data_IF_105572702330
#
_entry.id   IF_105572702330
#
_cell.length_a   1.000
_cell.length_b   1.000
_cell.length_c   1.000
_cell.angle_alpha   90.00
_cell.angle_beta   90.00
_cell.angle_gamma   90.00
#
_symmetry.space_group_name_H-M   'P 1'
#
loop_
_entity.id
_entity.type
_entity.pdbx_description
1 polymer ?
#
# COMPACT_ATOMS: atom_id res chain seq x y z
N UNK A 1 -34.26 14.30 1.28
CA UNK A 1 -32.77 14.20 2.36
C UNK A 1 -31.75 13.28 1.76
N UNK A 2 -31.03 13.81 0.56
CA UNK A 2 -30.12 12.83 0.10
C UNK A 2 -28.36 13.63 0.41
N UNK A 3 -28.47 14.86 0.67
CA UNK A 3 -27.50 15.84 0.98
C UNK A 3 -26.63 15.55 2.41
N UNK A 4 -27.29 14.55 3.28
CA UNK A 4 -27.17 14.69 4.39
C UNK A 4 -26.31 13.24 4.66
N UNK A 5 -26.63 11.99 3.55
CA UNK A 5 -26.12 10.59 3.27
C UNK A 5 -24.69 10.69 2.90
N UNK A 6 -24.51 11.87 2.21
CA UNK A 6 -22.89 11.86 1.59
C UNK A 6 -22.04 12.11 2.56
N UNK A 7 -21.81 13.37 3.41
CA UNK A 7 -20.79 13.72 4.09
C UNK A 7 -20.67 12.03 5.63
N UNK A 8 -21.70 11.65 5.57
CA UNK A 8 -21.53 10.41 6.77
C UNK A 8 -20.69 9.48 5.76
N UNK A 9 -21.03 9.06 4.74
CA UNK A 9 -20.40 7.72 3.76
C UNK A 9 -18.91 8.17 3.40
N UNK A 10 -18.76 9.56 3.33
CA UNK A 10 -16.94 10.09 2.75
C UNK A 10 -16.55 10.04 4.05
N UNK A 11 -17.02 10.69 5.75
CA UNK A 11 -16.41 10.01 6.33
C UNK A 11 -15.72 8.78 7.27
N UNK A 12 -16.92 8.32 6.68
CA UNK A 12 -16.69 6.53 6.96
C UNK A 12 -15.87 6.05 6.36
N UNK A 13 -15.75 6.30 4.77
CA UNK A 13 -14.39 5.83 3.97
C UNK A 13 -13.32 6.26 4.10
N UNK A 14 -13.01 8.15 4.79
CA UNK A 14 -11.84 8.43 5.30
C UNK A 14 -11.41 7.54 6.49
N UNK A 15 -12.26 7.20 7.96
CA UNK A 15 -12.34 6.01 8.54
C UNK A 15 -11.35 5.05 8.13
N UNK A 16 -11.94 4.36 7.74
CA UNK A 16 -11.63 2.80 7.14
C UNK A 16 -10.18 3.19 6.10
N UNK A 17 -10.21 4.09 5.39
CA UNK A 17 -8.79 4.19 4.46
C UNK A 17 -7.67 4.10 5.75
N UNK A 18 -7.68 5.38 6.87
CA UNK A 18 -6.84 5.17 8.07
C UNK A 18 -6.72 4.64 8.39
N UNK A 19 -7.40 3.26 8.75
CA UNK A 19 -7.02 2.23 9.90
C UNK A 19 -6.44 1.55 8.91
N UNK A 20 -6.83 1.43 7.61
CA UNK A 20 -5.92 0.42 6.62
C UNK A 20 -4.59 1.31 6.35
N UNK A 21 -4.37 2.53 6.22
CA UNK A 21 -2.89 3.00 6.08
C UNK A 21 -1.65 2.79 7.61
N UNK A 22 -2.69 2.80 8.77
CA UNK A 22 -2.44 2.71 9.96
C UNK A 22 -1.73 1.07 9.99
N UNK A 23 -3.03 0.26 9.65
CA UNK A 23 -2.30 -1.18 9.45
C UNK A 23 -0.93 -1.15 8.58
N UNK A 24 -1.06 -1.19 6.61
CA UNK A 24 0.05 -0.76 6.40
C UNK A 24 1.19 -0.26 7.12
N UNK A 25 1.51 0.61 7.16
CA UNK A 25 2.27 1.14 8.11
C UNK A 25 3.09 0.19 9.65
N UNK A 26 2.09 -0.34 10.16
CA UNK A 26 2.84 -1.19 11.23
C UNK A 26 3.27 -2.42 10.80
N UNK A 27 2.62 -2.93 9.34
CA UNK A 27 3.77 -3.76 8.45
C UNK A 27 4.77 -3.60 8.13
N UNK A 28 4.90 -2.41 7.85
CA UNK A 28 6.29 -1.60 7.40
C UNK A 28 7.17 -1.40 7.97
N UNK A 29 6.56 -1.03 9.47
CA UNK A 29 7.63 -1.58 10.34
C UNK A 29 8.40 -2.25 11.16
N UNK A 30 7.53 -3.50 11.19
CA UNK A 30 7.28 -4.85 10.90
C UNK A 30 9.08 -5.34 9.69
N UNK A 31 8.74 -5.15 8.55
CA UNK A 31 9.81 -4.91 7.88
C UNK A 31 11.23 -4.32 8.02
N UNK A 32 10.82 -3.43 8.68
CA UNK A 32 12.07 -2.38 9.10
C UNK A 32 13.04 -3.11 10.64
N UNK A 33 12.09 -3.58 11.05
CA UNK A 33 12.46 -4.37 12.51
C UNK A 33 12.77 -5.60 11.98
N UNK A 34 12.92 -6.47 11.19
CA UNK A 34 13.38 -7.71 10.27
C UNK A 34 14.70 -7.69 9.99
N UNK A 35 14.63 -5.92 8.92
CA UNK A 35 15.52 -6.17 8.16
C UNK A 35 16.84 -5.69 9.07
N UNK A 36 16.78 -4.81 10.09
CA UNK A 36 17.65 -4.24 10.94
C UNK A 36 18.18 -5.61 12.31
N UNK A 37 16.94 -6.77 12.18
CA UNK A 37 17.47 -8.16 12.88
C UNK A 37 18.48 -8.73 12.26
N UNK A 38 18.86 -8.25 11.20
CA UNK A 38 19.57 -9.47 10.32
C UNK A 38 18.76 -10.54 9.87
N UNK A 39 17.88 -10.18 9.26
CA UNK A 39 16.34 -11.64 8.50
C UNK A 39 15.87 -10.96 6.95
N UNK A 40 17.21 -10.61 6.15
CA UNK A 40 16.29 -10.25 4.79
C UNK A 40 15.60 -10.98 4.25
N UNK A 41 15.57 -12.24 4.89
CA UNK A 41 14.80 -13.07 3.83
C UNK A 41 13.39 -13.16 4.17
N UNK A 42 13.22 -12.43 5.45
CA UNK A 42 11.85 -11.87 6.01
C UNK A 42 11.26 -10.76 6.21
N UNK A 43 11.85 -9.76 5.28
CA UNK A 43 11.17 -8.82 5.36
C UNK A 43 10.64 -8.84 3.40
N UNK A 44 10.58 -9.48 2.68
CA UNK A 44 9.41 -9.39 1.45
C UNK A 44 8.13 -9.67 1.73
N UNK A 45 7.26 -10.06 2.48
CA UNK A 45 6.21 -10.38 2.92
C UNK A 45 5.31 -9.28 3.70
N UNK A 46 6.33 -8.74 4.68
CA UNK A 46 5.44 -8.03 5.29
C UNK A 46 5.44 -6.49 4.91
N UNK A 47 6.46 -6.39 3.32
CA UNK A 47 6.02 -5.18 2.62
C UNK A 47 5.30 -5.44 1.74
N UNK A 48 4.81 -6.62 0.98
CA UNK A 48 3.96 -6.95 0.38
C UNK A 48 2.74 -7.01 0.76
N UNK A 49 2.88 -7.35 2.22
CA UNK A 49 1.39 -7.03 2.97
C UNK A 49 1.08 -5.59 3.51
N UNK A 50 1.93 -4.72 3.63
CA UNK A 50 2.00 -3.01 3.88
C UNK A 50 1.60 -2.30 2.38
N UNK A 51 2.10 -3.15 0.95
CA UNK A 51 1.47 -2.09 -0.17
C UNK A 51 0.24 -2.70 -0.35
N UNK A 52 -0.36 -3.97 -0.27
CA UNK A 52 -1.76 -4.27 -0.35
C UNK A 52 -2.90 -3.33 0.47
N UNK A 53 -2.48 -3.24 2.13
CA UNK A 53 -2.84 -2.18 2.84
C UNK A 53 -3.05 -0.98 2.40
N UNK A 54 -1.91 -0.81 2.07
CA UNK A 54 -1.94 0.60 1.24
C UNK A 54 -2.85 1.29 0.14
N UNK A 55 -2.47 0.04 -1.00
CA UNK A 55 -3.47 0.57 -1.92
C UNK A 55 -4.95 0.13 -1.94
N UNK A 56 -5.03 -0.65 -0.88
CA UNK A 56 -6.78 -0.87 -0.58
C UNK A 56 -7.18 0.08 -0.14
N UNK A 57 -6.42 0.76 0.92
CA UNK A 57 -6.70 2.49 1.85
C UNK A 57 -7.30 3.09 0.76
N UNK A 58 -5.77 3.24 -0.18
CA UNK A 58 -6.26 4.23 -1.59
C UNK A 58 -7.86 3.81 -2.14
N UNK A 59 -7.88 2.95 -2.28
CA UNK A 59 -9.22 2.25 -3.14
C UNK A 59 -10.25 2.69 -2.48
N UNK A 60 -10.29 2.45 -0.88
CA UNK A 60 -11.11 2.96 -0.26
C UNK A 60 -11.73 4.68 0.17
N UNK A 61 -11.07 5.36 -0.30
CA UNK A 61 -10.78 6.18 0.06
C UNK A 61 -12.10 7.06 -1.34
N UNK A 62 -11.88 6.32 -2.45
CA UNK A 62 -12.69 6.67 -3.90
C UNK A 62 -14.12 5.42 -4.09
N UNK A 63 -13.63 4.24 -3.81
CA UNK A 63 -14.68 3.42 -3.38
C UNK A 63 -15.10 2.80 -2.16
N UNK A 64 -16.57 2.45 -2.33
CA UNK A 64 -16.54 1.50 -0.84
C UNK A 64 -16.18 0.11 -1.19
N UNK A 65 -15.32 -0.04 -0.51
CA UNK A 65 -13.95 -1.01 -0.13
C UNK A 65 -13.29 -1.13 1.02
N UNK A 66 -13.20 -2.46 1.49
CA UNK A 66 -12.51 -2.46 2.67
C UNK A 66 -11.08 -2.94 2.47
N UNK A 67 -10.23 -2.15 3.28
CA UNK A 67 -8.90 -2.73 3.42
C UNK A 67 -8.40 -3.97 3.33
N UNK A 68 -7.14 -4.23 3.23
CA UNK A 68 -6.86 -5.45 3.22
C UNK A 68 -5.27 -5.82 2.64
N UNK A 69 -4.47 -6.75 3.23
CA UNK A 69 -3.42 -7.31 2.71
C UNK A 69 -4.03 -7.85 1.33
N UNK A 70 -4.15 -8.21 0.71
CA UNK A 70 -4.29 -8.36 -0.44
C UNK A 70 -4.45 -7.28 -1.94
N UNK A 71 -3.09 -8.08 -2.68
CA UNK A 71 -3.02 -7.02 -3.47
C UNK A 71 -4.07 -6.43 -4.34
N UNK A 72 -4.92 -5.64 -4.77
CA UNK A 72 -6.06 -5.28 -5.88
C UNK A 72 -5.40 -5.65 -7.27
N UNK A 73 -6.12 -5.56 -7.91
CA UNK A 73 -5.69 -5.93 -9.54
C UNK A 73 -5.29 -4.91 -10.65
N UNK A 74 -3.69 -4.64 -10.71
CA UNK A 74 -2.81 -3.79 -11.45
C UNK A 74 -3.84 -2.59 -12.33
N UNK A 75 -4.59 -3.55 -13.29
CA UNK A 75 -5.75 -2.84 -14.22
C UNK A 75 -6.71 -1.77 -12.85
N UNK A 76 -7.20 -2.11 -11.88
CA UNK A 76 -7.66 -1.29 -11.31
C UNK A 76 -7.11 -0.16 -10.59
N UNK A 77 -5.76 -0.35 -9.86
CA UNK A 77 -5.21 0.73 -9.26
C UNK A 77 -4.60 1.41 -10.51
N UNK A 78 -4.41 1.55 -11.85
CA UNK A 78 -4.16 2.11 -12.72
C UNK A 78 -4.67 3.22 -13.18
N UNK A 79 -6.63 2.72 -13.38
CA UNK A 79 -7.60 3.50 -13.25
C UNK A 79 -8.01 4.44 -12.63
N UNK A 80 -7.57 3.89 -11.36
CA UNK A 80 -8.36 4.46 -10.43
C UNK A 80 -7.65 5.28 -9.26
N UNK A 81 -5.99 5.05 -9.36
CA UNK A 81 -5.40 5.73 -8.28
C UNK A 81 -4.44 6.96 -9.43
N UNK A 82 -3.90 6.29 -10.77
CA UNK A 82 -2.98 7.03 -11.35
C UNK A 82 -3.73 7.91 -12.41
N UNK A 83 -4.59 7.13 -12.76
CA UNK A 83 -4.86 7.99 -14.22
C UNK A 83 -5.83 9.10 -13.60
N UNK A 84 -6.47 9.04 -12.73
CA UNK A 84 -7.26 10.03 -11.43
C UNK A 84 -6.16 11.18 -11.09
N UNK A 85 -5.00 10.79 -10.92
CA UNK A 85 -4.13 11.64 -10.62
C UNK A 85 -3.59 11.51 -8.99
N UNK A 86 -4.17 10.73 -8.25
CA UNK A 86 -4.10 10.29 -7.21
C UNK A 86 -2.76 9.85 -6.42
N UNK A 87 -2.29 9.21 -7.09
CA UNK A 87 -1.00 9.03 -7.50
C UNK A 87 0.04 9.45 -8.99
N UNK A 88 1.23 9.62 -8.90
CA UNK A 88 1.85 10.12 -9.85
C UNK A 88 2.04 8.83 -10.73
N UNK A 89 2.84 8.91 -11.71
CA UNK A 89 3.32 7.78 -12.71
C UNK A 89 5.04 7.11 -12.23
N UNK A 90 5.41 8.01 -11.68
CA UNK A 90 6.63 7.88 -11.00
C UNK A 90 6.51 6.99 -9.62
N UNK A 91 5.46 7.52 -9.37
CA UNK A 91 5.27 6.71 -7.85
C UNK A 91 4.48 5.36 -7.96
N UNK A 92 3.73 5.56 -9.37
CA UNK A 92 3.16 4.16 -9.58
C UNK A 92 4.21 2.86 -10.43
N UNK A 93 4.78 3.16 -10.97
CA UNK A 93 6.10 2.84 -11.37
C UNK A 93 7.14 2.20 -11.04
N UNK A 94 7.62 2.73 -10.16
CA UNK A 94 8.21 2.00 -8.42
C UNK A 94 7.11 1.23 -7.37
N UNK A 95 6.03 1.01 -7.38
CA UNK A 95 5.21 0.58 -6.86
C UNK A 95 4.59 -0.88 -7.73
N UNK A 96 4.36 -1.26 -8.67
CA UNK A 96 4.91 -1.44 -9.65
C UNK A 96 5.98 -2.84 -9.80
N UNK A 97 7.16 -1.91 -9.31
CA UNK A 97 8.26 -3.34 -9.13
C UNK A 97 7.98 -3.38 -7.37
N UNK A 98 8.14 -2.71 -7.03
CA UNK A 98 7.58 -3.45 -5.13
C UNK A 98 6.81 -4.84 -5.53
N UNK A 99 5.66 -4.49 -5.81
CA UNK A 99 4.69 -5.11 -6.41
C UNK A 99 5.33 -7.40 -6.82
N UNK A 100 6.26 -6.47 -8.18
CA UNK A 100 6.71 -7.88 -8.58
C UNK A 100 7.69 -8.76 -7.81
N UNK A 101 8.64 -7.64 -6.99
CA UNK A 101 10.14 -8.06 -6.37
C UNK A 101 9.50 -9.20 -4.86
N UNK A 102 8.17 -8.54 -4.38
CA UNK A 102 7.24 -8.89 -3.25
C UNK A 102 6.57 -9.90 -3.10
N UNK A 103 6.16 -10.19 -4.71
CA UNK A 103 5.25 -11.54 -5.04
C UNK A 103 5.84 -12.34 -3.81
N UNK A 104 5.05 -13.70 -3.44
CA UNK A 104 5.44 -14.93 -2.74
C UNK A 104 5.51 -15.93 -4.30
N UNK A 105 6.88 -16.50 -4.08
CA UNK A 105 6.94 -17.47 -5.30
C UNK A 105 5.77 -18.57 -5.46
N UNK A 106 5.94 -19.04 -6.65
CA UNK A 106 5.13 -19.69 -7.29
C UNK A 106 5.43 -21.12 -6.96
N UNK A 107 4.56 -22.20 -6.60
CA UNK A 107 5.05 -23.36 -6.33
C UNK A 107 6.21 -24.15 -7.10
N UNK A 108 6.39 -23.43 -8.21
CA UNK A 108 7.85 -24.33 -8.58
C UNK A 108 8.68 -23.23 -9.23
N UNK A 109 8.27 -22.12 -8.33
CA UNK A 109 9.58 -21.22 -8.69
C UNK A 109 11.12 -21.70 -7.49
N UNK A 110 12.12 -21.37 -7.85
CA UNK A 110 12.97 -21.43 -7.38
C UNK A 110 13.35 -20.77 -6.29
N UNK A 111 13.28 -20.97 -4.86
CA UNK A 111 13.68 -20.36 -4.00
C UNK A 111 14.65 -19.04 -4.18
N UNK A 112 14.20 -17.67 -4.75
CA UNK A 112 15.24 -16.58 -4.58
C UNK A 112 16.50 -16.09 -3.30
N UNK A 113 17.31 -15.77 -3.56
CA UNK A 113 18.20 -15.17 -2.52
C UNK A 113 17.70 -13.97 -1.85
N UNK A 114 17.28 -13.78 -0.52
CA UNK A 114 17.02 -12.57 -0.11
C UNK A 114 17.77 -11.26 -0.53
N UNK A 115 17.22 -10.15 -0.33
CA UNK A 115 16.98 -8.93 -1.04
C UNK A 115 18.73 -8.31 -0.71
N UNK A 116 19.45 -6.92 -1.06
CA UNK A 116 20.21 -6.84 -0.39
C UNK A 116 19.38 -5.55 0.56
N UNK A 117 20.27 -5.26 1.80
CA UNK A 117 19.83 -4.24 2.57
C UNK A 117 19.16 -3.12 1.66
N UNK A 118 20.36 -2.66 0.89
CA UNK A 118 20.12 -1.36 0.34
C UNK A 118 18.48 -1.06 -0.80
N UNK A 119 18.38 -2.76 -1.30
CA UNK A 119 17.16 -2.92 -1.98
C UNK A 119 16.32 -3.27 -1.05
N UNK A 120 16.07 -3.69 0.10
CA UNK A 120 15.28 -3.56 1.19
C UNK A 120 14.68 -2.34 1.50
N UNK A 121 15.51 -1.82 1.77
CA UNK A 121 15.29 -0.49 2.65
C UNK A 121 14.74 0.39 1.42
N UNK A 122 14.91 0.21 -0.23
CA UNK A 122 14.33 1.50 -0.97
C UNK A 122 13.13 0.46 -1.22
N UNK A 123 12.89 -0.65 -1.31
CA UNK A 123 11.44 -0.89 -1.12
C UNK A 123 10.46 -0.35 -0.05
N UNK A 124 11.08 -0.47 1.15
CA UNK A 124 10.07 -0.33 2.56
C UNK A 124 10.27 1.55 2.32
N UNK A 125 10.71 2.30 1.35
CA UNK A 125 10.58 3.38 1.42
C UNK A 125 9.92 4.00 0.42
N UNK A 126 9.73 3.42 -1.17
CA UNK A 126 8.41 3.29 -1.75
C UNK A 126 7.11 2.94 -1.40
N UNK A 127 7.22 2.17 -0.58
CA UNK A 127 5.67 2.18 0.37
C UNK A 127 5.44 2.98 1.09
N UNK A 128 6.31 3.38 1.79
CA UNK A 128 6.29 4.78 2.88
C UNK A 128 5.85 5.59 2.09
N UNK A 129 6.20 5.81 1.51
CA UNK A 129 5.75 7.50 -0.04
C UNK A 129 4.66 6.98 -0.30
N UNK A 130 3.97 5.79 -0.52
CA UNK A 130 2.27 5.61 -0.81
C UNK A 130 1.68 5.75 0.60
N UNK A 131 2.42 5.05 1.81
CA UNK A 131 1.42 5.66 2.75
C UNK A 131 1.27 6.85 3.37
N UNK A 132 2.65 7.64 2.92
CA UNK A 132 2.24 8.88 3.35
C UNK A 132 1.25 10.03 2.15
N UNK A 133 1.47 9.69 1.42
CA UNK A 133 0.36 10.06 -0.03
C UNK A 133 -0.80 9.76 0.58
N UNK A 134 -1.21 8.73 1.03
CA UNK A 134 -2.73 8.37 1.49
C UNK A 134 -2.77 9.40 2.57
N UNK A 135 -2.02 9.65 3.51
CA UNK A 135 -2.66 10.31 4.64
C UNK A 135 -2.71 11.80 4.06
N UNK A 136 -1.92 12.24 3.35
CA UNK A 136 -2.30 13.68 3.02
C UNK A 136 -3.48 13.50 2.26
N UNK A 137 -3.73 12.84 1.58
CA UNK A 137 -5.45 12.84 0.37
C UNK A 137 -6.61 12.53 1.41
N UNK A 138 -6.08 12.03 2.72
CA UNK A 138 -7.17 11.57 4.04
C UNK A 138 -7.37 12.97 4.33
N UNK A 139 -6.58 14.09 4.58
CA UNK A 139 -6.62 15.14 5.43
C UNK A 139 -7.03 16.19 4.57
N UNK A 140 -6.77 16.07 2.96
CA UNK A 140 -7.44 17.09 2.19
C UNK A 140 -8.85 17.13 2.15
N UNK A 141 -9.00 15.87 2.03
CA UNK A 141 -11.06 15.31 1.54
C UNK A 141 -11.34 15.71 3.12
N UNK A 142 -11.08 16.39 4.29
CA UNK A 142 -11.56 16.38 5.47
C UNK A 142 -11.33 18.15 5.69
N UNK A 143 -10.97 19.27 5.01
CA UNK A 143 -10.90 20.09 4.98
C UNK A 143 -12.19 20.55 3.99
#
# INVERSE_FOLDING_TARGET
PAAAREPDRQAQRRQKAREGFDTGNKRLQLARVVLQGGFPEEVMRPINQALGWALTAHLALVKDREPGPELPAPRLVQAELVESKRIDATLAARLAHVRELTAPPGPDEEEAPPPSVETAETLIETVQDLINKGYELAAEAGL
#
